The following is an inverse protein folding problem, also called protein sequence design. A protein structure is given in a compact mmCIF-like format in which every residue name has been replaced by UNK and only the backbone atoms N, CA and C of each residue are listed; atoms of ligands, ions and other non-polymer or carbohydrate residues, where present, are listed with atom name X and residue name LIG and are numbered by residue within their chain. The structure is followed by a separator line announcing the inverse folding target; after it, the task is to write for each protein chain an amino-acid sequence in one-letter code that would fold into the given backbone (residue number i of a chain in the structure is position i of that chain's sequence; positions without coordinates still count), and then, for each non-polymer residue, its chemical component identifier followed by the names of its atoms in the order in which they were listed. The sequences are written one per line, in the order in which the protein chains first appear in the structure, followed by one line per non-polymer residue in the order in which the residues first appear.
data_IF_861235907339
#
_entry.id   IF_861235907339
#
_cell.length_a   1.000
_cell.length_b   1.000
_cell.length_c   1.000
_cell.angle_alpha   90.00
_cell.angle_beta   90.00
_cell.angle_gamma   90.00
#
_symmetry.space_group_name_H-M   'P 1'
#
loop_
_entity.id
_entity.type
_entity.pdbx_description
1 polymer ?
#
# COMPACT_ATOMS: atom_id res chain seq x y z
N UNK A 1 10.02 3.96 -6.97
CA UNK A 1 9.76 2.42 -7.17
C UNK A 1 10.87 2.08 -6.36
N UNK A 2 10.80 0.91 -6.24
CA UNK A 2 12.20 -0.32 -6.05
C UNK A 2 11.38 -1.62 -6.87
N UNK A 3 12.23 -1.83 -7.47
CA UNK A 3 12.35 -3.07 -8.16
C UNK A 3 13.41 -3.97 -8.34
N UNK A 4 13.32 -5.44 -8.41
CA UNK A 4 14.72 -6.41 -8.68
C UNK A 4 13.96 -7.86 -8.31
N UNK A 5 14.71 -9.13 -8.28
CA UNK A 5 14.29 -10.36 -8.72
C UNK A 5 14.06 -10.37 -7.66
N UNK A 6 13.45 -11.81 -7.60
CA UNK A 6 12.88 -12.16 -6.17
C UNK A 6 13.79 -12.60 -5.37
N UNK A 7 13.83 -12.25 -4.23
CA UNK A 7 14.86 -12.17 -2.86
C UNK A 7 15.53 -11.53 -3.02
N UNK A 8 16.26 -10.31 -3.61
CA UNK A 8 16.56 -9.45 -4.08
C UNK A 8 16.74 -8.01 -2.50
N UNK A 9 15.40 -8.85 -1.67
CA UNK A 9 15.62 -7.55 -0.34
C UNK A 9 14.71 -6.21 -0.67
N UNK A 10 13.45 -6.41 -1.05
CA UNK A 10 12.73 -5.61 -1.67
C UNK A 10 11.66 -5.32 -0.29
N UNK A 11 11.06 -6.38 -0.26
CA UNK A 11 10.49 -6.43 1.15
C UNK A 11 10.74 -6.20 2.67
N UNK A 12 12.14 -6.85 2.52
CA UNK A 12 12.95 -6.20 3.83
C UNK A 12 12.97 -4.43 3.94
N UNK A 13 13.56 -4.02 2.87
CA UNK A 13 14.01 -2.75 2.85
C UNK A 13 12.52 -2.05 2.80
N UNK A 14 11.46 -2.10 2.90
CA UNK A 14 10.09 -1.56 2.74
C UNK A 14 9.93 -1.66 4.62
N UNK A 15 9.95 -3.22 4.91
CA UNK A 15 10.15 -3.44 6.51
C UNK A 15 10.76 -2.43 7.55
N UNK A 16 11.93 -2.53 7.20
CA UNK A 16 12.71 -1.32 7.67
C UNK A 16 12.61 0.16 7.89
N UNK A 17 12.19 1.03 6.63
CA UNK A 17 11.56 2.06 6.33
C UNK A 17 10.26 2.17 7.14
N UNK A 18 9.25 1.49 7.51
CA UNK A 18 8.19 1.05 8.45
C UNK A 18 8.72 0.95 9.59
N UNK A 19 10.08 0.63 10.27
CA UNK A 19 10.13 0.20 11.25
C UNK A 19 9.82 -0.76 12.07
N UNK A 20 9.42 -1.66 11.44
CA UNK A 20 8.85 -3.43 11.56
C UNK A 20 10.54 -3.92 12.31
N UNK A 21 11.81 -3.52 11.57
CA UNK A 21 13.03 -4.22 11.34
C UNK A 21 13.95 -2.72 11.83
N UNK A 22 14.97 -3.14 12.99
CA UNK A 22 15.55 -1.73 12.96
C UNK A 22 17.34 -2.39 12.47
N UNK A 23 18.06 -1.22 11.36
CA UNK A 23 19.31 -1.43 10.52
C UNK A 23 19.78 -2.13 12.08
N UNK A 24 20.46 -3.33 10.97
CA UNK A 24 21.79 -3.65 11.89
C UNK A 24 23.38 -2.41 12.13
N UNK A 25 23.52 -1.81 11.35
CA UNK A 25 24.01 -1.04 10.70
C UNK A 25 23.47 0.45 10.03
N UNK A 26 24.15 1.43 10.32
CA UNK A 26 23.40 2.82 9.52
C UNK A 26 22.29 3.17 10.14
N UNK A 27 21.63 4.36 9.59
CA UNK A 27 20.07 4.92 10.19
C UNK A 27 19.52 4.94 9.03
N UNK A 28 17.62 4.96 9.22
CA UNK A 28 16.97 5.41 8.46
C UNK A 28 16.50 6.51 8.96
N UNK A 29 16.76 7.97 7.81
CA UNK A 29 16.30 9.11 8.06
C UNK A 29 14.33 9.57 7.85
N UNK A 30 13.76 10.20 8.47
CA UNK A 30 13.22 11.37 7.76
C UNK A 30 13.05 12.55 7.59
N UNK A 31 13.47 13.14 6.55
CA UNK A 31 14.19 14.09 6.38
C UNK A 31 15.18 14.50 7.04
N UNK A 32 15.59 15.27 8.29
CA UNK A 32 16.72 15.49 8.88
C UNK A 32 16.92 14.80 9.92
N UNK A 33 15.71 13.73 10.39
CA UNK A 33 15.66 13.03 11.42
C UNK A 33 15.57 11.68 11.42
N UNK A 34 15.88 10.99 12.42
CA UNK A 34 16.35 9.57 11.87
C UNK A 34 15.03 9.19 12.90
N UNK A 35 14.50 8.08 12.23
CA UNK A 35 13.31 7.12 11.99
C UNK A 35 13.15 7.01 13.80
N UNK A 36 14.08 6.31 14.59
CA UNK A 36 14.40 6.51 16.18
C UNK A 36 14.18 7.07 16.99
N UNK A 37 14.09 8.44 16.32
CA UNK A 37 13.35 10.21 17.05
C UNK A 37 12.01 10.22 17.44
N UNK A 38 11.48 9.41 16.56
CA UNK A 38 9.46 9.68 16.37
C UNK A 38 9.19 8.26 17.10
N UNK A 39 8.17 8.35 17.49
CA UNK A 39 7.60 6.97 18.23
C UNK A 39 6.46 6.52 17.15
N UNK A 40 6.65 5.26 17.16
CA UNK A 40 6.33 4.32 16.38
C UNK A 40 5.04 4.14 16.34
N UNK A 41 4.16 4.67 17.58
CA UNK A 41 3.00 4.66 16.72
C UNK A 41 2.41 5.79 16.23
N UNK A 42 3.26 7.22 16.40
CA UNK A 42 3.27 8.32 15.48
C UNK A 42 3.62 8.10 14.03
N UNK A 43 4.35 7.51 13.71
CA UNK A 43 5.30 6.66 12.47
C UNK A 43 4.38 6.02 11.71
N UNK A 44 3.43 5.25 12.67
CA UNK A 44 2.65 4.37 11.88
C UNK A 44 1.13 5.04 11.76
N UNK A 45 1.19 5.89 12.28
CA UNK A 45 -0.37 7.19 12.36
C UNK A 45 -0.05 7.58 10.72
N UNK A 46 1.48 7.36 10.21
CA UNK A 46 1.58 8.82 9.31
C UNK A 46 1.37 7.84 7.91
N UNK A 47 2.10 6.51 8.30
CA UNK A 47 1.73 5.76 6.94
C UNK A 47 0.68 4.88 6.84
N UNK A 48 0.38 4.65 5.62
CA UNK A 48 -0.55 3.73 4.73
C UNK A 48 0.01 2.87 4.19
N UNK A 49 -0.09 1.24 4.85
CA UNK A 49 0.44 -0.06 4.05
C UNK A 49 -0.39 -0.69 3.97
N UNK A 50 0.10 -1.27 2.25
CA UNK A 50 -0.77 -2.59 2.03
C UNK A 50 0.51 -3.57 1.57
N UNK A 51 0.76 -4.36 2.62
CA UNK A 51 1.47 -5.41 1.76
C UNK A 51 1.00 -7.01 0.78
N UNK A 52 1.94 -7.44 0.93
CA UNK A 52 1.29 -8.74 0.23
C UNK A 52 0.94 -9.72 0.42
N UNK A 53 0.72 -9.86 1.88
CA UNK A 53 -0.11 -10.79 2.30
C UNK A 53 -0.54 -10.20 3.99
N UNK A 54 -1.80 -9.33 3.16
CA UNK A 54 -2.73 -8.52 3.90
C UNK A 54 -3.70 -9.24 4.98
N UNK A 55 -3.63 -9.14 6.32
CA UNK A 55 -4.97 -9.16 6.90
C UNK A 55 -6.20 -9.16 6.95
N UNK A 56 -7.57 -9.67 6.85
CA UNK A 56 -8.67 -9.08 7.53
C UNK A 56 -9.13 -9.70 8.42
N UNK A 57 -9.69 -8.68 9.30
CA UNK A 57 -10.41 -9.45 10.20
C UNK A 57 -11.26 -9.62 10.57
N UNK A 58 -12.02 -11.07 11.48
CA UNK A 58 -13.44 -11.27 11.55
C UNK A 58 -14.41 -10.31 12.16
N UNK A 59 -14.73 -8.93 11.30
CA UNK A 59 -15.66 -7.85 11.59
C UNK A 59 -16.53 -7.53 10.62
N UNK A 60 -17.03 -6.46 10.66
CA UNK A 60 -17.52 -5.84 9.43
C UNK A 60 -16.91 -5.20 8.25
N UNK A 61 -17.07 -4.86 6.77
CA UNK A 61 -16.45 -4.37 6.03
C UNK A 61 -16.08 -2.98 6.32
N UNK A 62 -17.05 -2.38 6.89
CA UNK A 62 -16.84 -0.85 7.25
C UNK A 62 -15.57 -0.91 8.74
N UNK A 63 -15.50 -1.47 9.61
CA UNK A 63 -14.04 -2.04 10.48
C UNK A 63 -13.18 -2.19 9.93
N UNK A 64 -13.23 -3.05 8.85
CA UNK A 64 -11.74 -3.64 8.53
C UNK A 64 -11.43 -2.26 7.57
N UNK A 65 -12.12 -1.62 7.20
CA UNK A 65 -11.45 -0.25 6.09
C UNK A 65 -11.51 0.70 7.24
N UNK A 66 -12.38 1.29 8.93
CA UNK A 66 -11.86 1.81 9.52
C UNK A 66 -11.18 2.10 10.50
N UNK A 67 -10.41 0.81 10.58
CA UNK A 67 -10.01 -0.19 12.09
C UNK A 67 -9.09 1.13 12.87
N UNK A 68 -8.72 2.50 12.16
CA UNK A 68 -7.66 3.22 13.28
C UNK A 68 -8.65 4.22 13.73
N UNK A 69 -9.89 4.22 13.69
CA UNK A 69 -11.26 4.92 14.35
C UNK A 69 -12.01 3.99 15.23
N UNK A 70 -12.39 4.74 16.55
CA UNK A 70 -13.50 4.29 17.42
C UNK A 70 -14.87 4.81 16.65
N UNK A 71 -14.88 5.84 16.32
CA UNK A 71 -16.25 6.19 15.18
C UNK A 71 -15.86 6.06 14.23
N UNK A 72 -16.67 5.76 13.22
CA UNK A 72 -16.28 5.53 11.58
C UNK A 72 -17.07 7.36 10.94
N UNK A 73 -16.18 7.43 10.45
CA UNK A 73 -16.45 8.34 9.14
C UNK A 73 -16.76 7.78 8.07
N UNK A 74 -18.25 7.82 7.93
CA UNK A 74 -18.83 7.34 6.55
C UNK A 74 -18.50 7.77 5.00
N UNK A 75 -18.08 9.28 5.27
CA UNK A 75 -18.00 9.95 3.93
C UNK A 75 -16.52 9.46 3.20
N UNK A 76 -15.85 9.38 4.59
CA UNK A 76 -14.23 8.94 4.31
C UNK A 76 -14.11 7.65 3.44
N UNK A 77 -15.05 6.70 4.40
CA UNK A 77 -15.26 5.44 3.94
C UNK A 77 -15.59 4.94 2.56
N UNK A 78 -17.16 5.55 2.29
CA UNK A 78 -17.10 5.64 0.97
C UNK A 78 -16.03 6.16 0.10
N UNK A 79 -15.68 7.08 0.16
CA UNK A 79 -14.41 7.75 -0.61
C UNK A 79 -13.38 7.01 -0.82
N UNK A 80 -13.19 6.09 0.42
CA UNK A 80 -11.94 5.09 0.36
C UNK A 80 -12.39 4.00 -0.67
N UNK A 81 -13.51 3.85 -0.43
CA UNK A 81 -14.07 2.20 -1.07
C UNK A 81 -14.35 2.58 -2.33
N UNK A 82 -14.53 3.81 -2.96
CA UNK A 82 -14.91 4.51 -4.56
C UNK A 82 -13.36 4.36 -4.89
N UNK A 83 -12.08 4.78 -4.21
CA UNK A 83 -10.70 4.45 -4.97
C UNK A 83 -10.25 3.24 -4.96
N UNK A 84 -10.76 2.63 -3.99
CA UNK A 84 -10.33 1.23 -3.77
C UNK A 84 -11.06 0.10 -5.46
N UNK A 85 -11.98 0.63 -5.75
CA UNK A 85 -13.15 0.28 -6.31
C UNK A 85 -13.59 -1.07 -6.07
N UNK A 86 -14.13 -0.99 -5.01
CA UNK A 86 -14.68 -1.93 -4.14
C UNK A 86 -16.23 -1.58 -3.68
N UNK A 87 -16.58 -0.05 -3.57
CA UNK A 87 -17.35 0.31 -3.15
C UNK A 87 -19.01 -0.09 -4.11
N UNK A 88 -19.14 -0.75 -5.03
CA UNK A 88 -20.22 -1.29 -5.96
C UNK A 88 -20.19 -2.46 -5.87
N UNK A 89 -18.99 -3.44 -5.37
CA UNK A 89 -19.52 -4.78 -4.39
C UNK A 89 -20.07 -4.84 -3.22
N UNK A 90 -19.35 -3.64 -1.83
CA UNK A 90 -19.73 -3.99 -1.05
C UNK A 90 -21.45 -3.22 -0.91
N UNK A 91 -22.07 -2.11 -2.04
CA UNK A 91 -23.28 -1.86 -1.90
C UNK A 91 -23.88 -3.21 -2.38
N UNK A 92 -23.14 -4.18 -3.16
CA UNK A 92 -24.20 -5.14 -3.83
C UNK A 92 -24.48 -6.85 -2.79
N UNK A 93 -24.39 -6.44 -1.71
CA UNK A 93 -24.06 -7.04 -0.12
C UNK A 93 -25.21 -7.02 0.41
N UNK A 94 -25.91 -7.73 1.00
CA UNK A 94 -27.51 -7.07 1.33
C UNK A 94 -27.31 -6.86 3.03
N UNK A 95 -26.39 -6.51 3.26
CA UNK A 95 -25.89 -5.84 4.85
C UNK A 95 -24.59 -4.65 4.72
N UNK A 96 -24.75 -4.72 3.28
CA UNK A 96 -23.63 -3.66 2.48
C UNK A 96 -22.11 -3.28 3.48
N UNK A 97 -22.09 -2.55 4.06
CA UNK A 97 -20.69 -2.00 4.81
C UNK A 97 -20.73 -3.04 6.42
N UNK A 98 -22.07 -3.13 6.65
CA UNK A 98 -22.02 -4.07 8.04
C UNK A 98 -22.10 -5.48 7.83
N UNK A 99 -21.45 -5.97 6.53
CA UNK A 99 -21.38 -7.43 5.91
C UNK A 99 -19.98 -7.56 6.72
N UNK A 100 -20.12 -8.49 7.51
CA UNK A 100 -19.04 -9.60 8.27
C UNK A 100 -18.21 -10.39 7.59
N UNK A 101 -16.97 -10.29 7.31
CA UNK A 101 -15.82 -10.73 6.18
C UNK A 101 -14.52 -11.19 7.53
N UNK A 102 -14.03 -12.05 6.99
CA UNK A 102 -12.83 -13.30 7.73
C UNK A 102 -13.45 -14.42 7.61
N UNK A 103 -12.51 -15.00 8.68
CA UNK A 103 -12.67 -16.51 8.83
C UNK A 103 -14.15 -16.48 9.20
N UNK A 104 -15.05 -15.90 10.03
CA UNK A 104 -16.18 -16.54 10.67
C UNK A 104 -17.16 -15.52 9.68
N UNK A 105 -17.00 -14.76 8.28
CA UNK A 105 -17.71 -14.56 7.36
C UNK A 105 -18.17 -15.04 6.45
N UNK A 106 -18.91 -13.85 5.56
CA UNK A 106 -18.67 -13.47 4.17
C UNK A 106 -17.20 -13.94 3.69
N UNK A 107 -17.26 -14.91 2.45
CA UNK A 107 -15.72 -15.51 1.76
C UNK A 107 -15.49 -14.19 0.61
N UNK A 108 -14.19 -13.73 0.81
CA UNK A 108 -14.03 -12.87 -0.18
C UNK A 108 -13.00 -13.33 -1.62
N UNK A 109 -13.36 -13.17 -2.43
CA UNK A 109 -11.62 -13.38 -3.23
C UNK A 109 -10.50 -12.82 -3.08
N UNK A 110 -9.12 -13.11 -3.29
CA UNK A 110 -8.50 -12.25 -3.19
C UNK A 110 -8.12 -10.90 -3.56
N UNK A 111 -9.16 -10.34 -4.85
CA UNK A 111 -8.69 -9.20 -5.51
C UNK A 111 -9.95 -8.39 -4.62
N UNK A 112 -11.05 -8.85 -3.89
CA UNK A 112 -11.76 -8.46 -2.71
C UNK A 112 -11.27 -8.30 -2.05
N UNK A 113 -10.17 -8.67 -1.40
CA UNK A 113 -9.47 -9.06 -0.10
C UNK A 113 -8.61 -7.75 -0.05
N UNK A 114 -7.71 -7.29 -1.45
CA UNK A 114 -6.87 -6.92 -1.66
C UNK A 114 -7.14 -5.01 -1.84
N UNK A 115 -8.43 -5.11 -2.56
CA UNK A 115 -9.09 -3.88 -2.31
C UNK A 115 -10.03 -3.40 -1.32
N UNK A 116 -9.95 -4.29 -0.17
CA UNK A 116 -10.28 -3.22 1.22
C UNK A 116 -9.35 -3.10 1.52
N UNK A 117 -7.77 -3.90 1.67
CA UNK A 117 -6.70 -3.68 2.16
C UNK A 117 -6.09 -1.40 1.75
N UNK A 118 -6.00 -1.94 0.04
CA UNK A 118 -5.84 -0.67 -0.44
C UNK A 118 -7.18 0.56 0.08
N UNK A 119 -8.22 0.33 0.58
CA UNK A 119 -9.14 1.31 0.71
C UNK A 119 -8.91 1.21 2.76
N UNK A 120 -8.59 0.64 3.52
CA UNK A 120 -8.43 0.78 4.92
C UNK A 120 -6.76 1.88 4.48
N UNK A 121 -5.55 1.69 3.55
CA UNK A 121 -4.76 2.66 3.62
C UNK A 121 -5.12 4.01 3.30
N UNK A 122 -6.14 3.94 2.02
CA UNK A 122 -6.95 5.19 1.69
C UNK A 122 -7.41 6.06 2.58
N UNK A 123 -8.22 5.29 3.85
CA UNK A 123 -9.42 5.82 4.84
C UNK A 123 -8.40 6.52 5.56
N UNK A 124 -7.06 6.28 6.12
CA UNK A 124 -6.38 6.39 6.95
C UNK A 124 -5.71 7.95 6.78
N UNK A 125 -5.75 7.92 5.66
CA UNK A 125 -5.73 9.40 4.58
C UNK A 125 -3.95 9.51 5.42
N UNK A 126 -2.39 8.89 4.85
CA UNK A 126 -1.73 9.01 5.31
C UNK A 126 -0.41 9.88 4.38
N UNK A 127 0.66 10.38 5.08
CA UNK A 127 1.69 11.14 4.33
C UNK A 127 2.17 10.18 3.37
N UNK A 128 2.51 9.41 3.77
CA UNK A 128 3.59 8.29 3.62
C UNK A 128 2.93 7.16 2.75
N UNK A 129 2.70 6.37 2.21
CA UNK A 129 2.63 5.30 1.01
C UNK A 129 2.95 3.93 1.20
N UNK A 130 3.03 3.06 1.95
CA UNK A 130 3.79 2.05 0.98
C UNK A 130 2.81 0.98 0.43
N UNK A 131 3.42 0.39 -0.55
CA UNK A 131 2.79 -1.06 -1.39
C UNK A 131 3.50 -1.94 -1.67
N UNK A 132 3.33 -3.17 -1.10
CA UNK A 132 4.32 -4.26 -1.23
C UNK A 132 3.04 -4.97 -2.41
N UNK A 133 3.32 -5.49 -3.91
CA UNK A 133 3.00 -6.14 -4.66
C UNK A 133 1.49 -5.89 -4.53
N UNK A 134 0.61 -4.40 -3.95
CA UNK A 134 -0.83 -4.22 -3.83
C UNK A 134 -1.49 -4.79 -5.02
N UNK A 135 -1.00 -5.11 -6.31
CA UNK A 135 -2.15 -4.99 -7.20
C UNK A 135 -1.93 -6.80 -7.79
N UNK A 136 -1.14 -7.30 -7.43
CA UNK A 136 -0.73 -8.25 -7.91
C UNK A 136 -2.04 -9.46 -8.48
N UNK A 137 -3.15 -9.83 -6.96
CA UNK A 137 -4.13 -9.89 -7.38
C UNK A 137 -5.33 -9.86 -8.03
N UNK A 138 -4.99 -8.74 -8.16
CA UNK A 138 -6.33 -7.75 -9.29
C UNK A 138 -5.78 -7.99 -10.73
N UNK A 139 -6.87 -8.44 -11.31
CA UNK A 139 -7.56 -8.67 -12.54
C UNK A 139 -6.90 -7.06 -13.02
N UNK A 140 -6.42 -6.72 -14.66
CA UNK A 140 -5.56 -5.84 -15.38
C UNK A 140 -6.89 -4.58 -15.58
N UNK A 141 -8.51 -5.35 -15.64
CA UNK A 141 -9.46 -3.76 -15.60
C UNK A 141 -9.53 -3.10 -14.48
N UNK A 142 -9.30 -3.71 -13.07
CA UNK A 142 -9.25 -3.70 -11.74
C UNK A 142 -8.61 -2.75 -10.98
N UNK A 143 -6.83 -3.59 -11.96
CA UNK A 143 -5.59 -2.87 -11.98
C UNK A 143 -5.39 -1.40 -11.91
N UNK A 144 -6.35 -1.40 -13.51
CA UNK A 144 -6.00 -0.02 -14.44
C UNK A 144 -6.90 0.98 -13.29
N UNK A 145 -8.30 1.09 -13.21
CA UNK A 145 -8.42 1.87 -12.55
C UNK A 145 -8.48 2.14 -11.13
N UNK A 146 -8.07 1.57 -10.56
CA UNK A 146 -7.27 1.39 -9.03
C UNK A 146 -5.99 2.63 -9.01
N UNK A 147 -5.28 1.79 -9.70
CA UNK A 147 -4.17 2.65 -10.45
C UNK A 147 -4.13 4.15 -10.63
N UNK A 148 -5.09 4.48 -11.75
CA UNK A 148 -6.10 5.81 -12.26
C UNK A 148 -6.10 6.78 -10.85
N UNK A 149 -7.05 6.12 -10.10
CA UNK A 149 -7.58 6.73 -8.86
C UNK A 149 -6.65 6.78 -7.74
N UNK A 150 -5.70 5.88 -7.82
CA UNK A 150 -4.76 6.43 -6.57
C UNK A 150 -3.83 7.03 -7.43
N UNK A 151 -3.30 7.17 -8.32
CA UNK A 151 -2.63 8.91 -8.82
C UNK A 151 -2.63 10.15 -8.41
N UNK A 152 -4.12 10.06 -8.19
CA UNK A 152 -4.97 11.48 -7.56
C UNK A 152 -4.56 11.63 -6.28
N UNK A 153 -4.96 10.55 -5.67
CA UNK A 153 -4.77 10.10 -4.58
C UNK A 153 -3.26 10.39 -3.94
N UNK A 154 -2.29 9.87 -4.75
CA UNK A 154 -0.63 10.01 -4.29
C UNK A 154 0.01 11.70 -4.29
N UNK A 155 -1.22 12.47 -5.01
CA UNK A 155 -0.54 14.12 -4.91
C UNK A 155 0.06 14.88 -3.82
N UNK A 156 0.93 15.06 -3.52
CA UNK A 156 1.30 16.11 -2.19
C UNK A 156 2.09 14.59 -1.03
N UNK A 157 2.20 13.12 -1.47
CA UNK A 157 2.08 11.95 -0.42
C UNK A 157 3.85 11.82 -1.25
N UNK A 158 4.46 11.34 -0.30
CA UNK A 158 5.42 9.93 -0.52
C UNK A 158 5.09 8.58 -0.34
N UNK A 159 5.15 8.50 -1.65
CA UNK A 159 4.60 6.80 -1.96
C UNK A 159 5.74 5.91 -2.76
N UNK A 160 5.95 4.87 -1.64
CA UNK A 160 6.97 3.94 -2.19
C UNK A 160 6.19 2.55 -2.34
N UNK A 161 6.67 2.15 -3.85
CA UNK A 161 5.66 0.91 -4.39
C UNK A 161 6.82 -0.29 -4.91
N UNK A 162 6.86 -1.23 -4.32
CA UNK A 162 6.89 -2.56 -4.61
C UNK A 162 6.75 -2.85 -6.07
N UNK A 163 7.26 -2.82 -6.75
CA UNK A 163 6.40 -3.46 -8.17
C UNK A 163 7.28 -4.31 -8.55
N UNK A 164 6.34 -5.31 -9.84
CA UNK A 164 6.77 -6.20 -10.46
C UNK A 164 6.56 -5.89 -12.01
N UNK A 165 5.45 -4.86 -11.93
CA UNK A 165 4.89 -4.69 -13.56
C UNK A 165 5.35 -3.10 -13.76
N UNK A 166 5.65 -3.33 -14.97
CA UNK A 166 6.62 -1.91 -15.87
C UNK A 166 5.30 -0.79 -15.86
N UNK A 167 4.65 -1.30 -16.00
CA UNK A 167 3.28 0.32 -16.12
C UNK A 167 3.30 0.58 -14.49
N UNK A 168 3.69 0.13 -13.37
CA UNK A 168 3.43 0.57 -12.06
C UNK A 168 4.68 1.48 -12.14
N UNK A 169 5.96 0.92 -12.51
CA UNK A 169 7.49 1.59 -12.23
C UNK A 169 7.27 2.73 -13.35
N UNK A 170 6.51 2.70 -14.64
CA UNK A 170 7.10 4.03 -15.41
C UNK A 170 7.05 5.07 -15.14
N UNK A 171 5.94 5.28 -14.33
CA UNK A 171 5.89 6.91 -13.57
C UNK A 171 6.41 7.22 -12.54
N UNK A 172 7.14 6.09 -11.82
CA UNK A 172 7.87 6.86 -10.50
C UNK A 172 8.88 8.07 -10.93
N UNK A 173 9.02 8.77 -9.83
CA UNK A 173 9.83 9.48 -10.01
C UNK A 173 11.31 9.97 -9.82
N UNK A 174 11.67 8.29 -9.24
CA UNK A 174 12.63 7.51 -9.15
C UNK A 174 12.71 6.10 -9.06
N UNK A 175 13.38 5.22 -9.50
CA UNK A 175 13.64 3.99 -9.66
C UNK A 175 14.73 3.67 -8.85
N UNK A 176 14.41 2.56 -7.94
CA UNK A 176 15.53 1.83 -7.20
C UNK A 176 15.77 0.05 -7.75
N UNK A 177 16.81 0.43 -8.28
CA UNK A 177 17.02 -1.62 -8.72
C UNK A 177 18.17 -2.01 -7.57
N UNK A 178 17.19 -3.16 -6.75
CA UNK A 178 17.73 -3.91 -5.78
C UNK A 178 18.18 -5.34 -6.28
N UNK A 179 19.46 -5.36 -6.03
CA UNK A 179 20.26 -6.81 -6.48
C UNK A 179 20.93 -7.79 -5.45
N UNK A 180 20.58 -8.33 -4.75
CA UNK A 180 21.29 -9.65 -3.53
C UNK A 180 21.42 -8.25 -2.45
N UNK A 181 20.08 -7.94 -2.21
CA UNK A 181 20.38 -6.87 -1.25
C UNK A 181 21.41 -5.34 -1.09
N UNK A 182 21.55 -5.08 -2.05
CA UNK A 182 22.47 -4.30 -2.56
C UNK A 182 21.51 -3.58 -3.79
N UNK A 183 21.89 -2.00 -3.67
CA UNK A 183 21.33 -1.26 -4.42
C UNK A 183 22.59 -1.02 -6.03
N UNK A 184 22.02 -1.36 -6.80
CA UNK A 184 23.12 -1.58 -8.47
C UNK A 184 22.47 -0.27 -9.04
N UNK A 185 21.16 0.53 -8.83
CA UNK A 185 21.19 1.11 -10.60
C UNK A 185 19.96 2.23 -9.60
N UNK A 186 19.87 3.59 -9.57
CA UNK A 186 19.24 4.39 -8.84
C UNK A 186 18.59 5.71 -10.26
N UNK A 187 17.34 5.57 -10.54
CA UNK A 187 17.02 6.87 -11.70
C UNK A 187 15.89 6.76 -12.45
N UNK A 188 15.53 7.58 -12.99
CA UNK A 188 13.73 7.57 -13.87
C UNK A 188 13.33 6.29 -14.64
N UNK A 189 12.89 5.59 -15.32
CA UNK A 189 12.70 4.99 -16.23
C UNK A 189 13.49 5.42 -17.57
N UNK A 190 13.70 6.52 -18.10
CA UNK A 190 14.81 6.97 -19.03
C UNK A 190 15.88 6.53 -19.00
N UNK A 191 16.07 7.43 -17.99
CA UNK A 191 17.76 7.30 -17.53
C UNK A 191 17.91 5.67 -17.30
N UNK A 192 17.45 4.76 -16.75
CA UNK A 192 17.95 3.62 -16.23
C UNK A 192 17.84 2.75 -17.87
N UNK A 193 16.87 3.10 -18.87
CA UNK A 193 17.15 2.22 -20.13
C UNK A 193 18.17 3.11 -21.38
N UNK A 194 18.18 4.03 -21.20
CA UNK A 194 19.69 4.60 -21.69
C UNK A 194 20.93 4.12 -21.19
N UNK A 195 21.27 3.59 -20.20
CA UNK A 195 22.07 2.54 -20.06
C UNK A 195 22.63 1.76 -20.46
N UNK A 196 21.65 0.65 -21.07
CA UNK A 196 21.65 -0.51 -21.70
C UNK A 196 22.12 0.14 -22.85
#
# INVERSE_FOLDING_TARGET
AIVGPSGSGKTTLLKLLLGFYHPTSGIVCIGEKSLTDYSEKYWRRCCGVVMQEGFIFSDSIAKNIGIIDEELDYDRLHYAARLANIDSFINSLPLGYETKIGSEGCGLSNGQKQRILIARAIYKNPNYIFLDEATNSLDTTNETIIMENLQKFYSGRTVVIVAHRLSTVRNADKIIVLHHGEIVEVGTHETLISHQ
#
